data_IF_258402904075
#
_entry.id   IF_258402904075
#
_cell.length_a   1.000
_cell.length_b   1.000
_cell.length_c   1.000
_cell.angle_alpha   90.00
_cell.angle_beta   90.00
_cell.angle_gamma   90.00
#
_symmetry.space_group_name_H-M   'P 1'
#
loop_
_entity.id
_entity.type
_entity.pdbx_description
1 polymer ?
#
# COMPACT_ATOMS: atom_id res chain seq x y z
N UNK A 1 31.23 10.86 27.90
CA UNK A 1 30.46 9.89 27.15
C UNK A 1 30.29 10.94 26.06
N UNK A 2 30.27 10.29 24.67
CA UNK A 2 29.82 11.25 23.63
C UNK A 2 28.22 11.45 24.04
N UNK A 3 27.86 12.80 23.70
CA UNK A 3 25.77 12.79 24.34
C UNK A 3 24.93 12.11 23.12
N UNK A 4 25.88 11.73 22.14
CA UNK A 4 24.97 11.53 20.94
C UNK A 4 24.39 10.13 20.86
N UNK A 5 23.40 9.61 20.38
CA UNK A 5 22.70 8.32 20.44
C UNK A 5 21.38 8.39 19.50
N UNK A 6 20.88 6.79 19.05
CA UNK A 6 19.34 7.18 18.47
C UNK A 6 18.41 8.02 18.67
N UNK A 7 18.83 8.39 19.83
CA UNK A 7 17.25 9.58 20.19
C UNK A 7 17.64 10.50 19.87
N UNK A 8 19.19 11.06 19.94
CA UNK A 8 19.75 12.11 19.91
C UNK A 8 21.07 12.14 18.21
N UNK A 9 20.86 12.28 17.22
CA UNK A 9 21.65 12.10 16.43
C UNK A 9 22.18 13.44 16.21
N UNK A 10 23.90 12.89 15.42
CA UNK A 10 24.60 13.83 15.41
C UNK A 10 24.47 14.00 13.89
N UNK A 11 24.28 15.40 13.39
CA UNK A 11 23.89 15.63 12.14
C UNK A 11 25.41 15.91 11.17
N UNK A 12 25.61 14.66 11.08
CA UNK A 12 27.55 14.74 10.10
C UNK A 12 26.97 15.06 8.82
N UNK A 13 27.96 15.85 7.99
CA UNK A 13 28.28 16.03 6.77
C UNK A 13 28.59 14.87 5.93
N UNK A 14 27.93 14.63 4.97
CA UNK A 14 28.35 13.65 3.86
C UNK A 14 30.01 13.99 3.03
N UNK A 15 31.01 13.92 3.27
CA UNK A 15 32.46 14.31 2.29
C UNK A 15 32.26 13.89 0.91
N UNK A 16 32.04 12.13 1.16
CA UNK A 16 32.46 11.48 -0.37
C UNK A 16 31.52 10.76 -0.20
N UNK A 17 31.20 10.32 -1.75
CA UNK A 17 29.64 9.15 -2.16
C UNK A 17 30.87 8.22 -3.00
N UNK A 18 31.94 8.19 -3.25
CA UNK A 18 32.31 7.43 -5.22
C UNK A 18 31.86 6.32 -4.89
N UNK A 19 31.18 6.32 -6.18
CA UNK A 19 30.88 4.27 -6.86
C UNK A 19 31.97 3.76 -6.82
N UNK A 20 32.23 2.55 -6.33
CA UNK A 20 32.98 1.84 -6.41
C UNK A 20 32.87 0.27 -7.41
N UNK A 21 31.50 0.03 -7.65
CA UNK A 21 31.13 -0.67 -8.93
C UNK A 21 31.51 -0.19 -9.88
N UNK A 22 31.68 -1.46 -11.16
CA UNK A 22 31.88 -0.69 -12.26
C UNK A 22 30.79 -0.50 -13.45
N UNK A 23 30.79 -0.13 -13.85
CA UNK A 23 29.36 0.55 -15.04
C UNK A 23 29.06 -0.83 -15.76
N UNK A 24 29.49 -2.09 -15.57
CA UNK A 24 28.85 -3.15 -15.86
C UNK A 24 28.60 -3.99 -15.38
N UNK A 25 28.75 -3.54 -13.51
CA UNK A 25 28.11 -4.21 -12.63
C UNK A 25 26.18 -4.09 -12.26
N UNK A 26 25.94 -5.43 -11.77
CA UNK A 26 24.13 -5.65 -11.55
C UNK A 26 24.33 -5.03 -10.37
N UNK A 27 25.29 -3.93 -9.61
CA UNK A 27 25.06 -4.01 -8.27
C UNK A 27 25.74 -2.61 -7.75
N UNK A 28 24.42 -1.46 -6.96
CA UNK A 28 25.97 -0.60 -6.52
C UNK A 28 26.52 -0.64 -5.71
N UNK A 29 27.67 -0.37 -5.36
CA UNK A 29 27.90 -0.48 -3.88
C UNK A 29 29.17 1.03 -4.06
N UNK A 30 28.52 2.10 -2.96
CA UNK A 30 29.47 3.22 -2.53
C UNK A 30 30.38 3.24 -1.75
N UNK A 31 31.46 4.10 -1.14
CA UNK A 31 31.92 4.44 -0.11
C UNK A 31 31.52 5.55 0.34
N UNK A 32 30.99 5.44 1.01
CA UNK A 32 30.45 7.07 2.12
C UNK A 32 31.64 7.61 2.93
N UNK A 33 31.78 8.66 3.26
CA UNK A 33 32.70 9.48 3.65
C UNK A 33 31.57 10.44 5.02
N UNK A 34 31.49 10.28 6.13
CA UNK A 34 31.22 11.38 7.23
C UNK A 34 32.12 12.28 8.03
N UNK A 35 31.76 13.52 8.29
CA UNK A 35 32.44 13.85 8.90
C UNK A 35 32.33 14.19 10.37
N UNK A 36 32.96 13.70 11.57
CA UNK A 36 33.08 13.70 12.65
C UNK A 36 32.89 14.91 13.60
N UNK A 37 33.37 15.91 12.41
CA UNK A 37 33.74 17.43 13.36
C UNK A 37 34.20 17.44 14.36
N UNK A 38 33.77 18.41 14.86
CA UNK A 38 33.71 18.57 16.75
C UNK A 38 32.99 17.73 17.66
N UNK A 39 31.96 17.02 17.38
CA UNK A 39 31.51 15.99 17.57
C UNK A 39 31.74 15.11 18.67
N UNK A 40 33.30 14.93 19.27
CA UNK A 40 33.71 14.04 19.97
C UNK A 40 33.17 12.84 19.97
N UNK A 41 33.20 12.53 18.73
CA UNK A 41 32.55 11.10 18.66
C UNK A 41 33.83 9.84 18.24
N UNK A 42 33.70 9.20 19.28
CA UNK A 42 34.71 7.96 19.39
C UNK A 42 34.21 6.40 18.54
N UNK A 43 34.95 5.50 17.73
CA UNK A 43 34.46 4.80 17.73
C UNK A 43 35.80 3.49 17.14
N UNK A 44 35.52 2.28 17.32
CA UNK A 44 36.33 0.95 16.76
C UNK A 44 36.56 0.66 15.51
N UNK A 45 37.42 0.17 14.94
CA UNK A 45 37.35 -1.23 14.23
C UNK A 45 36.00 -1.75 14.22
N UNK A 46 35.33 -2.48 13.39
CA UNK A 46 34.12 -3.34 13.76
C UNK A 46 33.02 -2.81 14.37
N UNK A 47 32.60 -1.89 14.98
CA UNK A 47 31.85 -1.14 15.09
C UNK A 47 30.92 -0.36 13.90
N UNK A 48 29.63 -0.46 14.05
CA UNK A 48 28.44 -0.18 12.97
C UNK A 48 28.36 1.66 13.64
N UNK A 49 27.77 2.16 11.91
CA UNK A 49 27.43 3.13 12.01
C UNK A 49 25.66 3.32 11.65
N UNK A 50 24.77 3.72 12.98
CA UNK A 50 23.87 4.09 12.38
C UNK A 50 23.19 5.19 11.74
N UNK A 51 22.46 4.77 10.87
CA UNK A 51 22.00 6.20 9.82
C UNK A 51 20.20 6.38 9.92
N UNK A 52 19.80 7.61 10.14
CA UNK A 52 18.87 7.69 10.35
C UNK A 52 18.49 8.41 8.80
N UNK A 53 17.38 7.44 8.11
CA UNK A 53 17.02 7.67 6.38
C UNK A 53 15.77 8.56 6.68
N UNK A 54 15.44 9.39 5.35
CA UNK A 54 14.04 9.83 5.03
C UNK A 54 13.88 9.38 3.53
N UNK A 55 12.59 8.71 3.38
CA UNK A 55 11.74 8.53 2.84
C UNK A 55 12.12 9.82 1.45
N UNK A 56 12.61 9.45 0.50
CA UNK A 56 11.99 10.12 -1.01
C UNK A 56 10.86 10.84 -1.36
N UNK A 57 11.13 12.38 -1.62
CA UNK A 57 10.32 13.58 -1.85
C UNK A 57 9.26 12.80 -2.57
N UNK A 58 9.87 12.58 -3.72
CA UNK A 58 8.72 12.14 -4.99
C UNK A 58 7.92 10.77 -4.47
N UNK A 59 8.47 9.54 -3.77
CA UNK A 59 7.42 8.85 -3.69
C UNK A 59 6.45 9.08 -2.29
N UNK A 60 6.88 10.34 -1.79
CA UNK A 60 5.78 10.52 -0.40
C UNK A 60 4.84 11.24 -1.27
N UNK A 61 4.81 11.96 -2.45
CA UNK A 61 4.00 12.68 -3.19
C UNK A 61 3.54 11.65 -3.67
N UNK A 62 3.71 11.10 -4.58
CA UNK A 62 2.92 9.75 -5.03
C UNK A 62 1.83 9.05 -4.53
N UNK A 63 2.55 8.76 -3.10
CA UNK A 63 1.62 7.91 -1.92
C UNK A 63 0.59 8.90 -1.70
N UNK A 64 0.67 10.77 -1.49
CA UNK A 64 -0.50 11.52 -1.07
C UNK A 64 -1.61 11.51 -2.15
N UNK A 65 -0.99 11.21 -3.44
CA UNK A 65 -1.49 11.88 -4.82
C UNK A 65 -2.25 10.57 -5.14
N UNK A 66 -1.95 9.74 -5.10
CA UNK A 66 -2.95 8.10 -5.10
C UNK A 66 -4.11 8.00 -3.48
N UNK A 67 -3.46 9.03 -2.33
CA UNK A 67 -4.31 8.52 -1.38
C UNK A 67 -5.88 9.68 -1.69
N UNK A 68 -4.96 10.67 -2.57
CA UNK A 68 -6.34 12.08 -2.24
C UNK A 68 -5.49 12.42 -0.99
N UNK A 69 -4.89 12.66 -0.39
CA UNK A 69 -4.37 13.82 0.62
C UNK A 69 -3.45 14.93 -0.15
N UNK A 70 -4.00 15.94 1.03
CA UNK A 70 -2.97 17.31 1.31
C UNK A 70 -1.20 17.18 1.68
N UNK A 71 -1.41 16.32 2.54
CA UNK A 71 0.01 15.71 3.40
C UNK A 71 0.11 17.29 4.34
N UNK A 72 -1.20 17.60 4.76
CA UNK A 72 -1.18 19.19 5.65
C UNK A 72 -1.97 18.14 6.84
N UNK A 73 -2.84 17.49 6.42
CA UNK A 73 -3.73 16.45 7.71
C UNK A 73 -2.92 16.03 8.89
N UNK A 74 -3.20 16.71 9.79
CA UNK A 74 -2.39 16.36 11.43
C UNK A 74 -2.80 14.96 11.52
N UNK A 75 -1.92 14.32 11.90
CA UNK A 75 -1.77 12.38 12.11
C UNK A 75 -1.28 12.77 13.65
N UNK A 76 -1.53 11.40 14.66
CA UNK A 76 -0.70 10.81 15.63
C UNK A 76 -0.03 9.72 15.65
N UNK A 77 1.57 9.91 15.81
CA UNK A 77 2.34 9.20 15.34
C UNK A 77 3.45 8.59 16.62
N UNK A 78 3.99 7.97 16.61
CA UNK A 78 4.62 7.11 17.73
C UNK A 78 5.36 8.19 18.53
N UNK A 79 6.25 9.45 17.93
CA UNK A 79 6.41 10.43 18.83
C UNK A 79 6.16 11.36 19.19
N UNK A 80 4.38 11.95 18.81
CA UNK A 80 3.62 12.81 18.99
C UNK A 80 2.60 13.12 17.56
N UNK A 81 2.23 14.16 17.56
CA UNK A 81 1.15 15.14 16.57
C UNK A 81 2.39 15.34 15.35
N UNK A 82 2.33 15.04 14.13
CA UNK A 82 2.78 15.82 12.95
C UNK A 82 1.89 16.10 11.77
N UNK A 83 2.26 16.79 10.97
CA UNK A 83 1.72 16.50 9.52
C UNK A 83 2.25 15.10 8.89
N UNK A 84 0.88 14.86 8.09
CA UNK A 84 0.92 13.69 7.27
C UNK A 84 2.61 13.58 6.62
N UNK A 85 2.36 14.53 5.73
CA UNK A 85 3.84 14.24 4.73
C UNK A 85 5.12 14.42 5.69
N UNK A 86 5.63 14.86 6.90
CA UNK A 86 6.50 15.09 7.75
C UNK A 86 6.75 13.81 8.31
N UNK A 87 5.43 13.11 8.74
CA UNK A 87 5.31 11.91 9.00
C UNK A 87 5.84 10.53 7.83
N UNK A 88 5.27 10.70 6.61
CA UNK A 88 5.91 10.05 5.59
C UNK A 88 7.16 9.86 5.50
N UNK A 89 7.81 11.00 5.46
CA UNK A 89 8.89 11.54 4.77
C UNK A 89 10.05 11.07 6.52
N UNK A 90 9.67 11.32 7.63
CA UNK A 90 10.63 11.07 8.38
C UNK A 90 10.79 9.79 9.59
N UNK A 91 8.98 9.13 9.64
CA UNK A 91 8.86 8.65 10.68
C UNK A 91 8.55 7.22 10.04
N UNK A 92 7.71 6.81 9.10
CA UNK A 92 7.06 5.26 8.48
C UNK A 92 8.21 5.07 7.28
N UNK A 93 8.34 3.71 7.07
CA UNK A 93 8.41 3.01 6.31
C UNK A 93 7.54 2.82 4.68
N UNK A 94 7.71 3.37 3.87
CA UNK A 94 6.70 3.72 3.12
C UNK A 94 7.73 2.76 1.64
N UNK A 95 8.54 2.50 1.54
CA UNK A 95 9.25 2.14 0.38
C UNK A 95 8.97 0.04 0.75
N UNK A 96 8.20 -0.26 1.43
CA UNK A 96 8.50 -1.59 2.05
C UNK A 96 7.00 -2.24 2.33
N UNK A 97 6.04 -2.77 2.29
CA UNK A 97 4.86 -3.41 2.24
C UNK A 97 4.76 -4.19 3.25
N UNK A 98 4.20 -4.06 4.40
CA UNK A 98 4.04 -5.05 5.72
C UNK A 98 2.61 -5.90 6.44
N UNK A 99 2.88 -7.03 6.86
CA UNK A 99 1.94 -7.70 6.86
C UNK A 99 0.89 -7.11 7.70
N UNK A 100 1.38 -6.24 8.65
CA UNK A 100 0.65 -5.87 9.61
C UNK A 100 -0.28 -4.68 8.90
N UNK A 101 -0.14 -4.48 8.25
CA UNK A 101 -0.94 -3.09 7.32
C UNK A 101 -2.48 -4.18 6.36
N UNK A 102 -1.43 -5.14 5.79
CA UNK A 102 -2.82 -5.83 5.10
C UNK A 102 -3.64 -6.57 6.01
N UNK A 103 -3.25 -7.48 7.29
CA UNK A 103 -4.18 -7.68 8.28
C UNK A 103 -4.90 -7.18 8.93
N UNK A 104 -4.56 -5.28 9.20
CA UNK A 104 -5.03 -4.39 9.16
C UNK A 104 -6.55 -4.29 8.49
N UNK A 105 -6.76 -4.34 7.60
CA UNK A 105 -8.07 -4.35 6.34
C UNK A 105 -8.89 -5.05 6.32
N UNK A 106 -9.09 -6.09 7.71
CA UNK A 106 -10.03 -6.78 7.76
C UNK A 106 -11.66 -5.77 7.87
N UNK A 107 -11.53 -4.58 8.63
CA UNK A 107 -12.76 -4.17 8.61
C UNK A 107 -13.54 -3.55 7.39
N UNK A 108 -12.15 -3.00 6.36
CA UNK A 108 -12.77 -2.50 5.11
C UNK A 108 -13.43 -3.52 4.33
N UNK A 109 -13.22 -4.81 3.85
CA UNK A 109 -13.74 -5.70 3.61
C UNK A 109 -15.23 -6.42 4.69
N UNK A 110 -15.58 -5.92 5.81
CA UNK A 110 -16.61 -6.20 6.11
C UNK A 110 -17.77 -5.41 6.20
N UNK A 111 -18.58 -6.19 4.88
CA UNK A 111 -19.92 -5.77 4.36
C UNK A 111 -20.64 -5.49 5.67
N UNK A 112 -20.65 -4.07 5.88
CA UNK A 112 -21.85 -4.09 6.99
C UNK A 112 -23.20 -3.93 6.27
N UNK A 113 -23.80 -4.00 5.12
CA UNK A 113 -24.85 -3.67 4.26
C UNK A 113 -25.52 -5.35 3.74
N UNK A 114 -26.73 -4.92 3.38
CA UNK A 114 -27.43 -6.40 2.70
C UNK A 114 -26.69 -6.37 0.89
N UNK A 115 -26.64 -7.70 1.47
CA UNK A 115 -25.62 -8.28 -0.23
C UNK A 115 -26.67 -7.48 -1.29
N UNK A 116 -26.21 -7.22 -2.29
CA UNK A 116 -26.96 -6.19 -3.37
C UNK A 116 -26.52 -7.21 -4.47
N UNK A 117 -27.42 -7.94 -4.56
CA UNK A 117 -27.90 -9.12 -5.58
C UNK A 117 -28.61 -8.42 -6.64
N UNK A 118 -27.91 -8.54 -7.99
CA UNK A 118 -28.37 -7.79 -9.43
C UNK A 118 -28.50 -9.27 -10.31
N UNK A 119 -29.91 -9.26 -10.68
CA UNK A 119 -30.88 -10.06 -11.14
C UNK A 119 -31.50 -9.78 -12.34
N UNK A 120 -31.46 -10.35 -13.15
CA UNK A 120 -32.24 -10.09 -14.80
C UNK A 120 -33.40 -10.55 -14.17
N UNK A 121 -34.90 -9.69 -13.86
CA UNK A 121 -36.33 -10.44 -13.93
C UNK A 121 -37.28 -9.64 -14.92
N UNK A 122 -36.64 -9.32 -16.11
CA UNK A 122 -37.49 -9.61 -17.32
C UNK A 122 -36.51 -9.28 -18.69
N UNK A 123 -36.87 -9.75 -19.90
CA UNK A 123 -36.02 -9.67 -21.09
C UNK A 123 -37.11 -9.91 -22.17
N UNK A 124 -37.15 -8.35 -23.10
CA UNK A 124 -37.95 -8.36 -24.72
C UNK A 124 -37.06 -7.77 -25.63
N UNK A 125 -37.01 -8.79 -26.68
CA UNK A 125 -36.37 -8.46 -27.65
C UNK A 125 -37.40 -8.23 -29.16
N UNK A 126 -37.04 -7.26 -29.85
CA UNK A 126 -38.09 -6.88 -30.85
C UNK A 126 -37.26 -6.84 -32.03
N UNK A 127 -37.67 -7.49 -33.25
CA UNK A 127 -37.08 -7.34 -34.81
C UNK A 127 -37.40 -6.27 -35.35
N UNK A 128 -36.35 -5.41 -35.65
CA UNK A 128 -36.54 -4.03 -36.12
C UNK A 128 -36.51 -3.82 -37.57
N UNK A 129 -36.67 -4.98 -38.46
CA UNK A 129 -37.44 -5.03 -39.52
C UNK A 129 -38.88 -5.70 -39.62
N UNK A 130 -39.32 -6.69 -38.31
CA UNK A 130 -40.62 -6.83 -38.95
C UNK A 130 -41.43 -6.55 -37.96
N UNK A 131 -41.07 -5.78 -36.52
CA UNK A 131 -41.55 -5.37 -35.53
C UNK A 131 -42.01 -6.29 -34.50
N UNK A 132 -41.89 -7.29 -35.08
CA UNK A 132 -42.45 -8.36 -34.08
C UNK A 132 -41.71 -8.94 -32.67
N UNK A 133 -41.90 -9.58 -31.88
CA UNK A 133 -41.48 -9.80 -30.30
C UNK A 133 -40.79 -11.51 -30.97
N UNK A 134 -39.34 -11.17 -30.54
CA UNK A 134 -38.76 -12.52 -31.12
C UNK A 134 -38.55 -13.38 -29.72
N UNK A 135 -38.56 -12.53 -28.52
CA UNK A 135 -38.46 -13.08 -27.42
C UNK A 135 -38.74 -11.99 -26.07
N UNK A 136 -40.11 -12.92 -25.41
CA UNK A 136 -40.32 -12.34 -24.12
C UNK A 136 -40.02 -13.47 -23.04
N UNK A 137 -39.66 -13.53 -21.71
CA UNK A 137 -39.21 -14.02 -20.64
C UNK A 137 -39.37 -13.31 -19.75
N UNK A 138 -40.17 -13.39 -18.68
CA UNK A 138 -40.15 -12.90 -16.88
C UNK A 138 -39.74 -13.84 -16.13
N UNK A 139 -39.13 -13.48 -15.27
CA UNK A 139 -38.83 -14.16 -14.28
C UNK A 139 -39.74 -14.79 -13.12
N UNK A 140 -39.56 -16.30 -13.00
CA UNK A 140 -40.78 -17.19 -12.24
C UNK A 140 -40.94 -16.88 -10.28
N UNK A 141 -39.50 -16.65 -10.41
CA UNK A 141 -39.20 -16.50 -8.76
C UNK A 141 -37.93 -17.58 -8.47
N UNK A 142 -37.97 -18.47 -8.98
CA UNK A 142 -37.22 -19.99 -9.37
C UNK A 142 -35.00 -19.06 -9.29
N UNK A 143 -34.68 -19.97 -8.47
CA UNK A 143 -32.89 -19.01 -8.54
C UNK A 143 -32.29 -19.50 -9.91
N UNK A 144 -32.62 -20.65 -10.41
CA UNK A 144 -32.43 -21.10 -11.36
C UNK A 144 -33.13 -20.81 -13.13
N UNK A 145 -33.77 -19.64 -12.49
CA UNK A 145 -34.70 -19.35 -13.81
C UNK A 145 -33.88 -18.05 -14.65
N UNK A 146 -33.34 -18.47 -16.14
CA UNK A 146 -32.66 -17.51 -16.73
C UNK A 146 -33.49 -17.44 -18.14
N UNK A 147 -33.10 -17.03 -18.88
CA UNK A 147 -33.46 -17.04 -20.41
C UNK A 147 -32.80 -17.63 -20.88
N UNK A 148 -32.68 -18.56 -22.01
CA UNK A 148 -32.10 -19.64 -22.78
C UNK A 148 -30.66 -19.58 -23.01
N UNK A 149 -30.82 -18.12 -23.57
CA UNK A 149 -28.99 -17.76 -24.03
C UNK A 149 -28.55 -17.02 -23.27
N UNK A 150 -28.58 -16.53 -21.90
CA UNK A 150 -28.06 -15.85 -20.64
C UNK A 150 -28.15 -16.73 -19.58
N UNK A 151 -26.49 -17.07 -19.39
CA UNK A 151 -25.45 -17.34 -19.07
C UNK A 151 -25.53 -16.00 -17.76
N UNK A 152 -25.92 -15.85 -16.27
CA UNK A 152 -25.70 -15.09 -15.16
C UNK A 152 -24.38 -14.94 -14.93
N UNK A 153 -23.80 -13.65 -15.20
CA UNK A 153 -22.58 -13.31 -14.25
C UNK A 153 -22.85 -13.69 -12.92
N UNK A 154 -21.79 -14.95 -12.40
CA UNK A 154 -21.80 -15.00 -11.09
C UNK A 154 -21.82 -13.61 -10.45
N UNK A 155 -22.24 -14.24 -8.75
CA UNK A 155 -21.84 -13.13 -7.88
C UNK A 155 -20.87 -12.29 -7.76
N UNK A 156 -20.48 -10.93 -8.18
CA UNK A 156 -19.20 -10.46 -8.26
C UNK A 156 -19.04 -10.58 -7.09
N UNK A 157 -17.72 -11.00 -7.20
CA UNK A 157 -16.80 -11.34 -6.20
C UNK A 157 -15.98 -10.22 -6.06
N UNK A 158 -16.12 -9.34 -5.29
CA UNK A 158 -15.15 -8.17 -5.15
C UNK A 158 -13.68 -8.49 -5.24
N UNK A 159 -12.60 -8.45 -6.72
CA UNK A 159 -11.62 -8.87 -6.82
C UNK A 159 -10.62 -8.48 -5.39
N UNK A 160 -10.66 -7.33 -5.13
CA UNK A 160 -10.19 -7.22 -3.53
C UNK A 160 -9.68 -7.84 -2.52
N UNK A 161 -11.40 -8.28 -2.52
CA UNK A 161 -11.49 -9.04 -1.12
C UNK A 161 -11.36 -10.27 -1.35
N UNK A 162 -11.17 -11.25 -2.23
CA UNK A 162 -10.82 -12.19 -2.98
C UNK A 162 -9.59 -12.21 -2.26
N UNK A 163 -8.43 -11.49 -3.24
CA UNK A 163 -7.02 -11.22 -2.76
C UNK A 163 -6.62 -10.68 -1.28
N UNK A 164 -7.28 -10.17 -0.68
CA UNK A 164 -7.04 -10.10 0.75
C UNK A 164 -6.96 -11.21 1.50
N UNK A 165 -8.63 -12.23 1.38
CA UNK A 165 -8.65 -13.33 1.81
C UNK A 165 -8.11 -14.71 1.57
N UNK A 166 -7.02 -14.45 -0.03
CA UNK A 166 -5.78 -15.39 -0.47
C UNK A 166 -4.67 -14.92 0.49
N UNK A 167 -4.76 -13.68 0.94
CA UNK A 167 -3.60 -13.52 1.83
C UNK A 167 -2.93 -13.96 3.01
N UNK A 168 -4.34 -13.27 3.46
CA UNK A 168 -4.48 -13.58 5.18
C UNK A 168 -4.09 -14.82 5.60
N UNK A 169 -5.41 -16.05 4.65
CA UNK A 169 -5.47 -17.10 4.83
C UNK A 169 -3.97 -17.99 4.30
N UNK A 170 -3.39 -17.66 3.70
CA UNK A 170 -2.45 -18.07 3.36
C UNK A 170 -0.91 -17.75 3.74
N UNK A 171 -0.14 -18.06 4.35
CA UNK A 171 1.00 -17.56 5.18
C UNK A 171 2.19 -17.40 3.85
N UNK A 172 2.25 -18.25 2.91
CA UNK A 172 3.07 -18.49 1.77
C UNK A 172 2.39 -17.41 0.44
N UNK A 173 1.39 -17.48 0.35
CA UNK A 173 0.77 -16.96 -0.14
C UNK A 173 1.26 -14.89 -0.14
N UNK A 174 0.76 -14.74 1.22
CA UNK A 174 1.39 -13.00 2.05
C UNK A 174 2.53 -13.18 1.70
N UNK A 175 4.09 -13.97 2.03
CA UNK A 175 5.24 -13.36 1.64
C UNK A 175 5.55 -13.20 0.39
N UNK A 176 4.95 -14.28 -0.62
CA UNK A 176 5.56 -13.95 -1.54
C UNK A 176 4.56 -12.75 -2.48
N UNK A 177 3.22 -12.33 -2.37
CA UNK A 177 2.58 -10.71 -2.00
C UNK A 177 3.64 -9.74 -1.42
N UNK A 178 4.07 -9.53 -0.68
CA UNK A 178 5.09 -9.14 0.20
C UNK A 178 6.27 -8.75 -0.79
N UNK A 179 6.60 -9.84 -0.87
CA UNK A 179 8.31 -9.81 -2.03
C UNK A 179 8.23 -8.78 -2.92
N UNK A 180 9.38 -7.88 -3.21
CA UNK A 180 9.42 -6.74 -3.62
C UNK A 180 8.26 -5.48 -4.27
N UNK A 181 7.06 -5.63 -3.36
CA UNK A 181 6.31 -4.63 -3.51
C UNK A 181 6.27 -3.66 -2.18
N UNK A 182 6.03 -2.44 -2.42
CA UNK A 182 5.48 -1.32 -1.94
C UNK A 182 4.11 -0.85 -1.49
N UNK A 183 4.00 0.42 -0.82
CA UNK A 183 2.14 0.90 -0.69
C UNK A 183 1.65 1.29 -2.00
N UNK A 184 2.12 2.07 -3.39
CA UNK A 184 1.81 2.40 -4.07
C UNK A 184 1.20 1.03 -5.28
N UNK A 185 1.88 -0.71 -5.21
CA UNK A 185 2.00 -1.23 -5.78
C UNK A 185 0.14 -2.24 -5.01
N UNK A 186 0.33 -1.88 -3.94
CA UNK A 186 -0.51 -2.15 -2.83
C UNK A 186 -1.70 -1.01 -3.32
N UNK A 187 -2.06 -0.06 -3.24
CA UNK A 187 -2.99 1.05 -3.58
C UNK A 187 -3.69 0.49 -5.19
N UNK A 188 -2.69 0.11 -6.00
CA UNK A 188 -3.03 -0.07 -7.74
C UNK A 188 -3.63 -1.80 -7.47
N UNK A 189 -3.49 -2.74 -7.00
CA UNK A 189 -4.28 -3.49 -6.52
C UNK A 189 -5.39 -3.61 -6.12
N UNK A 190 -5.08 -2.63 -5.06
CA UNK A 190 -6.80 -2.78 -4.38
C UNK A 190 -7.35 -1.04 -4.37
N UNK A 191 -7.52 -0.66 -5.53
CA UNK A 191 -7.96 0.74 -6.11
C UNK A 191 -9.59 0.99 -5.50
N UNK A 192 -10.41 0.22 -5.07
CA UNK A 192 -11.94 0.49 -4.18
C UNK A 192 -10.97 0.69 -2.52
N UNK A 193 -10.34 0.68 -2.16
CA UNK A 193 -9.99 0.95 -0.90
C UNK A 193 -9.71 2.41 -0.46
N UNK A 194 -10.59 3.35 0.30
CA UNK A 194 -10.33 4.39 0.45
C UNK A 194 -10.13 4.59 2.24
N UNK A 195 -8.92 5.25 2.38
CA UNK A 195 -7.94 5.32 3.91
C UNK A 195 -8.55 6.90 4.52
N UNK A 196 -8.48 6.96 5.91
CA UNK A 196 -8.39 8.21 6.41
C UNK A 196 -7.11 8.30 6.37
N UNK A 197 -5.84 9.68 6.48
CA UNK A 197 -5.06 9.82 6.75
C UNK A 197 -4.59 9.13 8.51
N UNK A 198 -5.09 9.42 9.07
CA UNK A 198 -4.58 8.43 10.48
C UNK A 198 -4.73 7.16 10.13
N UNK A 199 -5.32 6.63 10.04
CA UNK A 199 -5.84 5.00 9.79
C UNK A 199 -4.80 4.61 8.71
N UNK A 200 -4.64 5.01 7.61
CA UNK A 200 -3.22 5.03 7.08
C UNK A 200 -2.44 4.69 7.44
N UNK A 201 -1.72 5.63 8.49
CA UNK A 201 -0.50 5.50 9.48
C UNK A 201 -0.62 4.78 9.96
N UNK A 202 -1.47 4.35 10.75
CA UNK A 202 -1.26 3.25 12.08
C UNK A 202 -1.68 2.19 11.65
N UNK A 203 -1.10 1.53 11.00
CA UNK A 203 -0.36 0.32 10.03
C UNK A 203 0.41 0.25 9.72
N UNK A 204 1.43 1.62 9.45
CA UNK A 204 3.32 1.42 8.71
C UNK A 204 3.51 1.00 9.94
N UNK A 205 4.54 0.15 9.19
CA UNK A 205 5.93 0.10 10.10
C UNK A 205 6.62 1.45 10.60
N UNK A 206 7.67 1.63 11.51
CA UNK A 206 8.46 2.31 11.80
C UNK A 206 9.59 2.71 10.59
N UNK A 207 9.97 3.57 10.45
CA UNK A 207 11.37 4.16 9.94
C UNK A 207 12.37 3.73 10.76
N UNK A 208 13.08 3.00 10.56
CA UNK A 208 14.72 2.68 11.21
C UNK A 208 15.88 3.11 10.67
N UNK A 209 16.67 3.08 11.75
CA UNK A 209 17.84 3.50 11.39
C UNK A 209 18.77 2.40 10.86
#
# INVERSE_FOLDING_TARGET
MSDWSSKNPYLGVMSEKPLLTSTASTKETRHMVMQLGDSGLTYKAGDALGIIPENPQELVEDLLGLLGFSGDELVETHVGEADLRNALTHKFEVHRLCKKFINGLGHKFVVSGPEVTVRLVGRTRTSLSTGENTLSWDWSGDEDDYPSDFLPVGVSSDPARELWEGLVNDAKAMEDYLWSRDYIDFLADFPSLSFTPQEFVDNLDRLKP
#
